data_IF_534948542148
#
_entry.id   IF_534948542148
#
_cell.length_a   1.000
_cell.length_b   1.000
_cell.length_c   1.000
_cell.angle_alpha   90.00
_cell.angle_beta   90.00
_cell.angle_gamma   90.00
#
_symmetry.space_group_name_H-M   'P 1'
#
loop_
_entity.id
_entity.type
_entity.pdbx_description
1 polymer ?
#
# COMPACT_ATOMS: atom_id res chain seq x y z
N UNK A 1 8.17 -0.69 15.36
CA UNK A 1 6.93 -0.54 14.85
C UNK A 1 5.98 -1.62 13.94
N UNK A 2 5.06 -2.16 14.75
CA UNK A 2 4.52 -3.25 13.76
C UNK A 2 3.43 -2.91 12.99
N UNK A 3 3.14 -3.43 12.07
CA UNK A 3 2.29 -2.93 10.56
C UNK A 3 1.10 -3.78 10.80
N UNK A 4 0.04 -3.33 10.89
CA UNK A 4 -1.20 -4.68 10.69
C UNK A 4 -2.03 -4.12 9.49
N UNK A 5 -1.86 -5.60 8.55
CA UNK A 5 -2.28 -5.72 7.21
C UNK A 5 -3.55 -6.03 7.43
N UNK A 6 -4.57 -5.69 6.21
CA UNK A 6 -5.42 -5.96 6.25
C UNK A 6 -5.81 -6.14 4.46
N UNK A 7 -6.10 -7.32 4.23
CA UNK A 7 -6.42 -7.94 3.00
C UNK A 7 -7.63 -6.66 2.16
N UNK A 8 -7.51 -6.35 1.07
CA UNK A 8 -8.63 -5.39 0.20
C UNK A 8 -9.51 -6.01 -0.35
N UNK A 9 -9.56 -7.38 -0.95
CA UNK A 9 -10.12 -7.90 -1.92
C UNK A 9 -9.77 -9.66 -1.21
N UNK A 10 -10.96 -10.61 -1.31
CA UNK A 10 -11.00 -11.73 -1.42
C UNK A 10 -11.38 -12.08 -1.87
N UNK A 11 -11.04 -11.75 -3.11
CA UNK A 11 -11.59 -13.26 -4.70
C UNK A 11 -11.35 -14.35 -4.63
N UNK A 12 -11.91 -15.61 -4.42
CA UNK A 12 -11.02 -16.97 -5.01
C UNK A 12 -10.07 -16.83 -5.82
N UNK A 13 -8.77 -17.15 -5.13
CA UNK A 13 -7.71 -17.19 -6.33
C UNK A 13 -6.53 -16.05 -6.30
N UNK A 14 -6.83 -14.83 -5.70
CA UNK A 14 -6.58 -13.25 -5.93
C UNK A 14 -5.31 -13.54 -5.25
N UNK A 15 -4.28 -13.18 -5.66
CA UNK A 15 -2.56 -12.09 -5.41
C UNK A 15 -3.33 -10.69 -5.43
N UNK A 16 -3.64 -10.15 -4.04
CA UNK A 16 -3.80 -9.53 -3.13
C UNK A 16 -3.06 -8.32 -2.79
N UNK A 17 -3.49 -7.00 -2.91
CA UNK A 17 -2.32 -5.94 -1.86
C UNK A 17 -3.30 -5.99 -0.62
N UNK A 18 -2.27 -5.72 0.68
CA UNK A 18 -2.95 -5.38 1.43
C UNK A 18 -2.22 -4.37 1.94
N UNK A 19 -3.02 -3.37 2.84
CA UNK A 19 -2.87 -2.33 3.44
C UNK A 19 -2.37 -2.51 4.88
N UNK A 20 -1.71 -1.67 5.62
CA UNK A 20 -1.23 -1.07 6.61
C UNK A 20 -2.67 -0.27 7.28
N UNK A 21 -3.34 -0.46 7.88
CA UNK A 21 -4.64 -0.05 8.83
C UNK A 21 -4.14 0.48 10.12
N UNK A 22 -3.33 0.05 10.94
CA UNK A 22 -2.65 0.87 11.81
C UNK A 22 -1.98 2.16 11.64
N UNK A 23 -1.54 2.85 10.91
CA UNK A 23 -1.22 3.47 10.47
C UNK A 23 -1.33 4.77 9.48
N UNK A 24 -2.66 5.04 8.92
CA UNK A 24 -3.16 5.61 8.66
C UNK A 24 -3.82 6.90 10.02
N UNK A 25 -3.21 7.78 9.80
CA UNK A 25 -3.65 8.68 11.03
C UNK A 25 -2.25 9.71 11.33
N UNK A 26 -2.62 10.77 11.82
CA UNK A 26 -1.97 11.96 12.07
C UNK A 26 -1.04 11.71 13.06
N UNK A 27 -0.97 10.43 13.54
CA UNK A 27 0.01 10.05 14.69
C UNK A 27 1.54 9.50 14.10
N UNK A 28 1.67 8.93 12.91
CA UNK A 28 2.67 8.59 11.97
C UNK A 28 2.97 9.48 10.89
N UNK A 29 2.24 11.01 11.04
CA UNK A 29 2.67 11.51 9.42
C UNK A 29 1.89 11.22 8.28
N UNK A 30 1.18 10.27 8.56
CA UNK A 30 -0.14 9.85 7.08
C UNK A 30 1.08 8.62 6.27
N UNK A 31 1.55 7.77 7.25
CA UNK A 31 2.72 6.37 6.57
C UNK A 31 1.82 5.40 5.57
N UNK A 32 1.43 4.90 4.62
CA UNK A 32 0.88 4.45 3.97
C UNK A 32 2.15 3.14 3.64
N UNK A 33 1.89 2.09 4.19
CA UNK A 33 2.36 0.82 4.16
C UNK A 33 1.49 -0.39 3.61
N UNK A 34 2.04 -0.89 2.17
CA UNK A 34 1.66 -2.02 1.21
C UNK A 34 2.60 -3.35 1.70
N UNK A 35 1.30 -4.48 1.55
CA UNK A 35 2.72 -5.48 1.35
C UNK A 35 1.37 -6.32 0.43
N UNK A 36 2.92 -6.90 -0.60
CA UNK A 36 2.00 -8.12 -1.70
C UNK A 36 1.86 -9.69 -0.71
N UNK A 37 0.56 -9.61 -0.98
CA UNK A 37 0.11 -11.36 0.08
C UNK A 37 1.20 -12.39 -0.67
N UNK A 38 1.81 -12.42 -2.22
CA UNK A 38 2.41 -13.33 -2.72
C UNK A 38 3.54 -13.49 -2.50
N UNK A 39 4.25 -12.47 -2.28
CA UNK A 39 6.06 -12.26 -2.06
C UNK A 39 6.27 -11.81 -0.83
N UNK A 40 5.20 -11.34 0.23
CA UNK A 40 5.47 -10.74 1.10
C UNK A 40 6.45 -9.59 1.54
N UNK A 41 6.41 -9.13 0.32
CA UNK A 41 7.22 -7.74 0.20
C UNK A 41 6.36 -6.51 0.82
N UNK A 42 7.13 -6.05 2.19
CA UNK A 42 6.16 -4.64 2.43
C UNK A 42 7.00 -3.20 1.50
N UNK A 43 6.19 -2.44 0.86
CA UNK A 43 6.56 -1.04 0.37
C UNK A 43 5.77 -0.44 1.85
N UNK A 44 6.56 0.65 2.08
CA UNK A 44 6.28 1.88 2.72
C UNK A 44 6.74 2.79 2.18
N UNK A 45 5.47 4.26 1.90
CA UNK A 45 5.41 5.27 1.32
C UNK A 45 4.85 6.48 2.20
N UNK A 46 5.80 7.74 2.60
CA UNK A 46 4.80 8.93 3.07
C UNK A 46 4.10 9.18 2.63
N UNK A 47 2.86 10.10 2.45
CA UNK A 47 1.63 10.71 2.03
C UNK A 47 2.11 11.11 0.77
N UNK A 48 3.26 11.73 0.72
CA UNK A 48 3.40 12.82 -0.15
C UNK A 48 3.90 11.66 -1.81
N UNK A 49 4.92 10.88 -1.19
CA UNK A 49 5.17 9.93 -2.16
C UNK A 49 4.14 9.29 -2.28
N UNK A 50 2.85 8.43 -1.36
CA UNK A 50 1.76 7.82 -1.80
C UNK A 50 1.34 8.88 -2.50
N UNK A 51 0.79 9.74 -2.69
CA UNK A 51 0.09 10.57 -3.79
C UNK A 51 1.03 10.92 -4.94
N UNK A 52 2.39 10.93 -4.68
CA UNK A 52 3.07 10.92 -6.42
C UNK A 52 2.71 9.63 -7.31
N UNK A 53 3.02 8.44 -6.66
CA UNK A 53 2.76 7.47 -6.65
C UNK A 53 1.64 6.95 -7.53
N UNK A 54 0.34 7.70 -7.01
CA UNK A 54 -0.65 7.54 -7.50
C UNK A 54 -1.17 8.47 -8.87
N UNK A 55 -0.68 9.21 -8.55
CA UNK A 55 -0.61 10.06 -10.00
C UNK A 55 -0.37 9.74 -11.17
N UNK A 56 1.40 9.55 -10.88
CA UNK A 56 2.29 8.56 -12.05
C UNK A 56 1.58 7.47 -12.59
N UNK A 57 0.88 6.65 -11.36
CA UNK A 57 0.00 5.19 -12.34
C UNK A 57 -1.14 5.96 -13.16
N UNK A 58 -1.78 6.76 -12.84
CA UNK A 58 -3.13 7.53 -13.59
C UNK A 58 -2.51 8.23 -14.96
N UNK A 59 -1.10 8.57 -14.46
CA UNK A 59 -0.47 9.12 -15.99
C UNK A 59 0.36 8.13 -16.72
N UNK A 60 -0.21 6.83 -16.23
CA UNK A 60 0.57 5.86 -17.32
C UNK A 60 2.03 5.65 -17.37
N UNK A 61 2.77 6.21 -16.02
CA UNK A 61 4.16 6.78 -16.24
C UNK A 61 4.97 5.59 -15.97
N UNK A 62 4.19 4.62 -15.50
CA UNK A 62 4.90 2.94 -14.58
C UNK A 62 4.16 2.04 -15.69
N UNK A 63 5.42 1.35 -16.37
CA UNK A 63 5.40 -0.21 -17.60
C UNK A 63 4.81 -0.96 -16.56
N UNK A 64 3.92 -1.83 -16.31
CA UNK A 64 3.61 -3.04 -15.97
C UNK A 64 3.42 -3.77 -16.49
#
# INVERSE_FOLDING_TARGET
MAFEFKVSTLGVGEEGVEVATNLAGAETGGTVALRDSKSGVVSVFTLVEWRAFIQGVKAGEFDV
#
